data_IF_276444370874
#
_entry.id   IF_276444370874
#
_cell.length_a   1.000
_cell.length_b   1.000
_cell.length_c   1.000
_cell.angle_alpha   90.00
_cell.angle_beta   90.00
_cell.angle_gamma   90.00
#
_symmetry.space_group_name_H-M   'P 1'
#
loop_
_entity.id
_entity.type
_entity.pdbx_description
1 polymer ?
#
# COMPACT_ATOMS: atom_id res chain seq x y z
N UNK A 1 -9.81 23.12 -129.24
CA UNK A 1 -9.60 24.44 -127.62
C UNK A 1 -10.52 24.30 -126.49
N UNK A 2 -11.92 24.01 -127.17
CA UNK A 2 -12.96 24.04 -125.94
C UNK A 2 -13.03 23.08 -125.21
N UNK A 3 -12.36 21.08 -125.98
CA UNK A 3 -12.05 20.46 -124.83
C UNK A 3 -11.16 20.60 -123.79
N UNK A 4 -10.31 21.07 -124.60
CA UNK A 4 -8.68 21.27 -123.23
C UNK A 4 -8.85 22.06 -122.32
N UNK A 5 -10.05 23.23 -122.43
CA UNK A 5 -10.44 24.50 -122.03
C UNK A 5 -11.44 23.51 -120.73
N UNK A 6 -12.30 22.67 -121.22
CA UNK A 6 -13.38 21.82 -120.59
C UNK A 6 -12.49 20.47 -119.61
N UNK A 7 -11.52 20.01 -120.10
CA UNK A 7 -10.43 19.16 -119.33
C UNK A 7 -10.04 19.66 -118.16
N UNK A 8 -8.73 21.21 -118.86
CA UNK A 8 -8.65 21.69 -117.28
C UNK A 8 -9.53 22.21 -116.22
N UNK A 9 -10.28 22.90 -116.79
CA UNK A 9 -11.77 23.30 -115.78
C UNK A 9 -12.12 22.21 -114.85
N UNK A 10 -11.99 21.04 -115.21
CA UNK A 10 -12.42 19.93 -114.14
C UNK A 10 -11.79 19.46 -113.53
N UNK A 11 -10.08 19.20 -113.61
CA UNK A 11 -9.55 19.21 -113.48
C UNK A 11 -8.70 20.18 -111.87
N UNK A 12 -9.12 21.35 -112.29
CA UNK A 12 -9.24 22.66 -111.28
C UNK A 12 -10.06 22.44 -110.68
N UNK A 13 -11.57 21.77 -110.57
CA UNK A 13 -12.57 21.51 -109.48
C UNK A 13 -12.19 20.70 -108.47
N UNK A 14 -11.72 19.60 -109.43
CA UNK A 14 -11.12 18.42 -108.49
C UNK A 14 -10.09 18.53 -107.21
N UNK A 15 -9.06 19.45 -107.78
CA UNK A 15 -8.29 19.82 -107.03
C UNK A 15 -8.16 21.06 -105.89
N UNK A 16 -9.44 21.96 -106.50
CA UNK A 16 -10.42 22.87 -105.33
C UNK A 16 -10.90 22.02 -104.36
N UNK A 17 -11.53 20.92 -104.85
CA UNK A 17 -12.23 19.68 -103.54
C UNK A 17 -10.87 19.30 -102.97
N UNK A 18 -10.19 18.67 -104.08
CA UNK A 18 -9.30 17.48 -102.98
C UNK A 18 -8.76 18.62 -101.71
N UNK A 19 -8.18 20.31 -102.10
CA UNK A 19 -7.38 20.97 -101.35
C UNK A 19 -8.86 21.32 -99.81
N UNK A 20 -10.19 21.54 -100.08
CA UNK A 20 -10.77 21.63 -99.07
C UNK A 20 -10.67 20.32 -98.52
N UNK A 21 -10.95 19.45 -98.79
CA UNK A 21 -10.23 18.08 -97.68
C UNK A 21 -8.98 18.17 -96.90
N UNK A 22 -8.56 18.54 -97.29
CA UNK A 22 -7.19 18.94 -96.90
C UNK A 22 -7.44 20.09 -95.66
N UNK A 23 -7.75 20.92 -95.95
CA UNK A 23 -8.23 22.09 -94.99
C UNK A 23 -9.04 21.91 -93.97
N UNK A 24 -10.19 21.23 -94.52
CA UNK A 24 -11.00 20.14 -93.13
C UNK A 24 -10.71 19.54 -92.45
N UNK A 25 -9.70 18.55 -92.54
CA UNK A 25 -8.49 17.79 -92.14
C UNK A 25 -7.69 18.76 -90.72
N UNK A 26 -7.33 19.61 -91.60
CA UNK A 26 -6.12 20.81 -90.69
C UNK A 26 -7.17 21.20 -89.47
N UNK A 27 -8.29 21.69 -89.78
CA UNK A 27 -9.22 22.44 -88.98
C UNK A 27 -9.90 21.85 -88.09
N UNK A 28 -9.89 20.29 -88.04
CA UNK A 28 -10.41 19.51 -87.28
C UNK A 28 -9.18 19.57 -86.47
N UNK A 29 -7.98 19.31 -86.81
CA UNK A 29 -6.80 19.46 -85.69
C UNK A 29 -6.86 20.86 -85.01
N UNK A 30 -6.76 21.65 -85.70
CA UNK A 30 -7.26 23.27 -85.01
C UNK A 30 -8.38 23.45 -84.09
N UNK A 31 -9.30 23.20 -83.95
CA UNK A 31 -10.53 22.79 -83.14
C UNK A 31 -9.77 21.78 -81.58
N UNK A 32 -9.24 20.66 -82.37
CA UNK A 32 -8.81 19.98 -80.98
C UNK A 32 -8.16 20.62 -80.31
N UNK A 33 -6.81 21.35 -80.68
CA UNK A 33 -6.33 21.94 -80.21
C UNK A 33 -5.99 22.94 -79.08
N UNK A 34 -7.39 23.86 -80.09
CA UNK A 34 -8.01 25.06 -78.95
C UNK A 34 -8.80 24.42 -77.57
N UNK A 35 -9.67 23.47 -77.97
CA UNK A 35 -10.09 22.77 -76.81
C UNK A 35 -9.31 22.38 -75.66
N UNK A 36 -8.14 21.45 -75.93
CA UNK A 36 -7.18 21.37 -75.08
C UNK A 36 -6.29 22.48 -74.47
N UNK A 37 -5.63 23.60 -74.93
CA UNK A 37 -5.72 24.15 -74.92
C UNK A 37 -6.15 25.16 -73.92
N UNK A 38 -7.91 24.83 -73.85
CA UNK A 38 -9.05 25.22 -72.29
C UNK A 38 -8.90 24.66 -71.38
N UNK A 39 -8.94 23.64 -71.75
CA UNK A 39 -8.47 22.25 -71.10
C UNK A 39 -7.02 22.54 -69.71
N UNK A 40 -6.79 22.38 -70.34
CA UNK A 40 -5.20 22.69 -69.76
C UNK A 40 -4.65 24.27 -68.63
N UNK A 41 -5.73 25.27 -69.77
CA UNK A 41 -5.88 26.23 -68.88
C UNK A 41 -6.59 26.30 -67.60
N UNK A 42 -7.64 25.50 -66.98
CA UNK A 42 -8.55 25.21 -66.24
C UNK A 42 -9.35 23.98 -65.97
N UNK A 43 -8.30 22.87 -65.26
CA UNK A 43 -8.81 21.36 -65.15
C UNK A 43 -9.52 21.44 -63.79
N UNK A 44 -10.74 21.34 -63.90
CA UNK A 44 -11.99 21.21 -62.98
C UNK A 44 -12.16 19.72 -62.05
N UNK A 45 -11.39 18.58 -62.92
CA UNK A 45 -11.21 16.97 -62.37
C UNK A 45 -10.71 16.70 -60.76
N UNK A 46 -10.83 15.66 -60.07
CA UNK A 46 -9.68 14.91 -59.42
C UNK A 46 -8.63 15.05 -60.20
N UNK A 47 -7.04 15.08 -59.12
CA UNK A 47 -5.84 14.69 -59.68
C UNK A 47 -5.68 13.19 -60.55
N UNK A 48 -6.37 12.20 -60.13
CA UNK A 48 -6.40 10.78 -60.77
C UNK A 48 -6.95 11.01 -62.26
N UNK A 49 -7.97 11.30 -61.95
CA UNK A 49 -8.95 11.73 -63.65
C UNK A 49 -8.29 12.47 -64.21
N UNK A 50 -7.65 13.71 -63.78
CA UNK A 50 -7.04 14.44 -64.69
C UNK A 50 -5.77 13.63 -65.27
N UNK A 51 -4.55 13.34 -64.41
CA UNK A 51 -3.64 12.20 -65.31
C UNK A 51 -4.43 11.55 -66.16
N UNK A 52 -5.29 10.69 -65.96
CA UNK A 52 -6.20 9.81 -66.95
C UNK A 52 -6.76 10.72 -68.42
N UNK A 53 -7.16 11.48 -68.33
CA UNK A 53 -7.71 12.57 -69.34
C UNK A 53 -6.00 13.05 -70.07
N UNK A 54 -4.86 13.63 -69.52
CA UNK A 54 -3.98 14.16 -69.68
C UNK A 54 -3.06 13.15 -70.70
N UNK A 55 -3.34 11.85 -69.98
CA UNK A 55 -2.60 10.61 -70.93
C UNK A 55 -3.58 10.11 -72.06
N UNK A 56 -4.78 9.99 -72.04
CA UNK A 56 -5.71 10.26 -73.57
C UNK A 56 -5.25 11.23 -74.49
N UNK A 57 -5.08 12.36 -73.98
CA UNK A 57 -4.74 13.56 -74.61
C UNK A 57 -3.71 13.53 -75.26
N UNK A 58 -2.69 13.04 -74.72
CA UNK A 58 -0.80 12.51 -75.27
C UNK A 58 -0.86 11.38 -76.32
N UNK A 59 -2.09 11.19 -75.88
CA UNK A 59 -1.93 9.83 -77.10
C UNK A 59 -3.01 10.56 -78.62
N UNK A 60 -3.32 11.19 -78.52
CA UNK A 60 -4.33 12.27 -79.53
C UNK A 60 -3.68 12.76 -79.83
N UNK A 61 -2.78 13.84 -79.41
CA UNK A 61 -1.59 15.04 -79.44
C UNK A 61 -0.84 13.70 -80.60
N UNK A 62 -0.16 12.90 -80.01
CA UNK A 62 1.04 11.86 -80.86
C UNK A 62 0.37 11.77 -82.13
N UNK A 63 -1.16 11.18 -82.38
CA UNK A 63 -1.85 10.79 -83.41
C UNK A 63 -1.74 12.04 -84.39
N UNK A 64 -2.40 13.15 -83.89
CA UNK A 64 -2.79 14.43 -84.82
C UNK A 64 -1.17 14.39 -85.28
N UNK A 65 0.00 14.95 -84.56
CA UNK A 65 1.03 14.94 -85.20
C UNK A 65 1.35 13.65 -85.91
N UNK A 66 1.06 12.39 -85.97
CA UNK A 66 1.62 11.79 -87.33
C UNK A 66 0.95 11.74 -88.17
N UNK A 67 -0.66 12.19 -88.00
CA UNK A 67 -1.53 12.59 -89.27
C UNK A 67 -1.42 13.69 -89.94
N UNK A 68 -0.41 14.95 -89.68
CA UNK A 68 -0.32 15.94 -90.34
C UNK A 68 1.12 15.40 -90.79
N UNK A 69 2.25 15.09 -90.11
CA UNK A 69 3.25 14.53 -91.16
C UNK A 69 3.13 13.93 -92.09
N UNK A 70 1.96 12.81 -92.28
CA UNK A 70 1.79 12.07 -93.00
C UNK A 70 1.12 13.23 -94.17
N UNK A 71 -0.14 14.05 -93.62
CA UNK A 71 -0.39 14.91 -94.44
C UNK A 71 0.01 15.86 -95.56
N UNK A 72 1.44 16.11 -95.25
CA UNK A 72 2.20 17.18 -95.14
C UNK A 72 3.36 16.47 -96.40
N UNK A 73 3.14 15.27 -96.22
CA UNK A 73 4.58 14.23 -97.07
C UNK A 73 3.84 13.63 -98.05
N UNK A 74 2.16 13.68 -97.91
CA UNK A 74 0.97 13.02 -99.33
C UNK A 74 0.96 14.77 -99.86
N UNK A 75 0.92 15.92 -99.57
CA UNK A 75 0.46 17.00 -100.17
C UNK A 75 1.84 17.36 -101.27
N UNK A 76 3.42 17.52 -100.17
CA UNK A 76 4.50 17.34 -101.00
C UNK A 76 4.60 15.96 -102.09
N UNK A 77 4.24 15.23 -102.05
CA UNK A 77 4.51 13.62 -103.13
C UNK A 77 3.51 14.52 -104.00
N UNK A 78 2.17 14.88 -103.82
CA UNK A 78 1.39 15.31 -105.10
C UNK A 78 1.53 16.28 -105.95
N UNK A 79 2.19 17.06 -105.25
CA UNK A 79 2.58 18.21 -105.87
C UNK A 79 4.01 18.34 -106.86
N UNK A 80 4.51 17.49 -106.06
CA UNK A 80 5.71 16.96 -106.80
C UNK A 80 6.08 16.04 -107.83
N UNK A 81 4.71 15.17 -107.93
CA UNK A 81 4.39 14.33 -109.33
C UNK A 81 3.31 15.31 -110.44
N UNK A 82 3.17 16.33 -109.79
CA UNK A 82 2.93 17.71 -111.04
C UNK A 82 3.46 18.71 -111.39
N UNK A 83 4.91 18.42 -111.31
CA UNK A 83 6.08 19.06 -111.06
C UNK A 83 5.82 20.65 -110.73
N UNK A 84 4.67 20.88 -110.01
CA UNK A 84 4.54 22.48 -109.09
C UNK A 84 4.92 22.13 -107.89
N UNK A 85 4.59 23.92 -107.42
CA UNK A 85 4.78 24.08 -105.58
C UNK A 85 3.28 23.72 -105.10
N UNK A 86 3.57 23.35 -103.70
CA UNK A 86 2.36 23.24 -102.85
C UNK A 86 1.97 24.44 -102.67
N UNK A 87 0.60 24.72 -103.27
CA UNK A 87 -0.18 26.34 -102.46
C UNK A 87 0.64 26.72 -101.46
N UNK A 88 0.64 27.84 -101.27
CA UNK A 88 0.95 28.63 -100.05
C UNK A 88 -0.27 28.61 -98.97
N UNK A 89 -1.30 29.03 -99.01
CA UNK A 89 -2.52 28.52 -98.21
C UNK A 89 -2.08 26.77 -97.55
N UNK A 90 -1.80 26.26 -97.92
CA UNK A 90 -1.91 24.17 -97.69
C UNK A 90 -0.67 24.67 -97.08
N UNK A 91 0.35 24.75 -97.53
CA UNK A 91 1.70 24.81 -96.77
C UNK A 91 1.98 25.89 -95.60
N UNK A 92 1.29 26.84 -95.51
CA UNK A 92 1.12 27.86 -94.25
C UNK A 92 -0.02 27.61 -93.02
N UNK A 93 -1.03 26.51 -93.65
CA UNK A 93 -2.23 26.51 -92.57
C UNK A 93 -1.18 25.29 -92.20
N UNK A 94 -0.55 24.11 -92.87
CA UNK A 94 0.22 22.67 -92.55
C UNK A 94 1.51 23.25 -91.42
N UNK A 95 2.10 24.43 -91.39
CA UNK A 95 3.21 24.73 -90.69
C UNK A 95 2.55 25.20 -89.79
N UNK A 96 1.69 26.05 -89.53
CA UNK A 96 0.82 26.53 -88.35
C UNK A 96 0.50 25.26 -87.46
N UNK A 97 -0.37 24.52 -88.06
CA UNK A 97 -1.18 23.44 -87.30
C UNK A 97 -0.06 22.74 -86.66
N UNK A 98 1.16 22.23 -87.20
CA UNK A 98 2.61 22.15 -86.75
C UNK A 98 3.05 22.63 -85.59
N UNK A 99 3.33 24.05 -85.54
CA UNK A 99 3.24 24.59 -84.49
C UNK A 99 2.33 24.54 -83.59
N UNK A 100 1.30 24.40 -83.86
CA UNK A 100 -0.37 24.14 -82.86
C UNK A 100 -0.08 23.42 -81.82
N UNK A 101 0.50 22.19 -82.64
CA UNK A 101 0.27 20.68 -82.10
C UNK A 101 2.13 20.77 -81.24
N UNK A 102 2.72 21.47 -81.27
CA UNK A 102 3.56 21.74 -79.76
C UNK A 102 2.73 21.82 -78.70
N UNK A 103 1.33 22.35 -78.22
CA UNK A 103 0.97 21.66 -77.47
C UNK A 103 1.40 20.44 -76.62
N UNK A 104 1.25 19.22 -77.77
CA UNK A 104 1.91 18.23 -77.02
C UNK A 104 3.25 18.18 -75.63
N UNK A 105 4.30 19.37 -76.20
CA UNK A 105 4.53 19.28 -75.11
C UNK A 105 4.37 19.97 -73.74
N UNK A 106 3.73 20.97 -73.85
CA UNK A 106 2.34 21.14 -72.60
C UNK A 106 1.71 20.45 -71.96
N UNK A 107 1.07 19.70 -72.71
CA UNK A 107 0.26 18.16 -72.19
C UNK A 107 1.61 17.12 -71.20
N UNK A 108 2.31 16.93 -72.28
CA UNK A 108 3.62 16.17 -71.31
C UNK A 108 4.01 16.96 -69.99
N UNK A 109 4.35 18.13 -70.11
CA UNK A 109 4.94 18.69 -68.91
C UNK A 109 4.05 18.46 -67.82
N UNK A 110 2.55 19.10 -68.33
CA UNK A 110 1.71 18.94 -67.17
C UNK A 110 1.37 17.37 -66.59
N UNK A 111 1.55 16.46 -67.55
CA UNK A 111 1.54 15.24 -66.64
C UNK A 111 2.67 14.84 -65.92
N UNK A 112 4.03 15.35 -66.26
CA UNK A 112 5.02 15.18 -65.19
C UNK A 112 5.13 15.90 -63.79
N UNK A 113 4.69 17.27 -64.05
CA UNK A 113 4.24 18.47 -62.97
C UNK A 113 3.33 17.15 -62.18
N UNK A 114 2.18 16.95 -62.16
CA UNK A 114 1.06 15.91 -61.46
C UNK A 114 1.63 14.86 -61.31
N UNK A 115 2.51 13.97 -61.56
CA UNK A 115 2.96 12.71 -61.70
C UNK A 115 3.89 13.27 -60.04
N UNK A 116 4.86 13.81 -60.44
CA UNK A 116 5.94 14.67 -59.51
C UNK A 116 4.89 15.03 -57.96
N UNK A 117 3.85 16.04 -58.19
CA UNK A 117 3.19 16.41 -57.52
C UNK A 117 2.55 15.21 -56.08
N UNK A 118 1.72 14.36 -56.88
CA UNK A 118 1.09 13.04 -56.52
C UNK A 118 2.18 12.12 -55.97
N UNK A 119 3.53 11.99 -56.49
CA UNK A 119 4.56 11.33 -55.48
C UNK A 119 4.68 11.56 -54.31
N UNK A 120 5.28 13.25 -54.47
CA UNK A 120 5.38 13.95 -53.15
C UNK A 120 4.24 14.00 -51.93
N UNK A 121 3.05 13.76 -52.64
CA UNK A 121 1.95 13.56 -51.63
C UNK A 121 1.82 12.57 -50.94
N UNK A 122 2.24 11.35 -51.77
CA UNK A 122 2.27 10.10 -51.24
C UNK A 122 3.56 9.77 -50.00
N UNK A 123 4.53 10.66 -50.51
CA UNK A 123 5.69 10.92 -49.43
C UNK A 123 5.53 11.34 -48.37
N UNK A 124 4.87 12.75 -48.15
CA UNK A 124 4.22 13.28 -47.04
C UNK A 124 3.13 12.62 -46.06
N UNK A 125 2.65 11.92 -46.97
CA UNK A 125 1.58 10.62 -46.52
C UNK A 125 2.57 9.51 -45.57
N UNK A 126 3.32 9.32 -45.94
CA UNK A 126 4.28 8.03 -45.60
C UNK A 126 5.09 8.57 -44.42
N UNK A 127 5.74 9.87 -44.42
CA UNK A 127 6.25 10.52 -43.10
C UNK A 127 5.36 10.70 -41.99
N UNK A 128 4.02 10.87 -42.37
CA UNK A 128 3.28 11.55 -41.30
C UNK A 128 2.88 10.33 -40.46
N UNK A 129 2.26 8.57 -41.47
CA UNK A 129 2.06 8.10 -40.89
C UNK A 129 3.79 7.57 -39.74
N UNK A 130 4.76 7.62 -40.37
CA UNK A 130 6.07 7.06 -39.23
C UNK A 130 5.71 7.90 -38.06
N UNK A 131 5.47 9.47 -38.44
CA UNK A 131 5.56 9.86 -36.91
C UNK A 131 4.54 9.65 -35.73
N UNK A 132 3.04 9.52 -36.68
CA UNK A 132 2.36 8.61 -35.86
C UNK A 132 2.71 7.27 -35.23
N UNK A 133 3.19 6.85 -35.76
CA UNK A 133 3.56 5.40 -34.96
C UNK A 133 4.56 5.39 -34.02
N UNK A 134 5.55 6.60 -34.38
CA UNK A 134 6.71 6.55 -33.09
C UNK A 134 6.27 7.25 -32.18
N UNK A 135 4.95 8.21 -32.46
CA UNK A 135 3.99 8.80 -31.20
C UNK A 135 3.51 7.72 -30.38
N UNK A 136 3.04 6.84 -31.28
CA UNK A 136 2.15 5.49 -30.59
C UNK A 136 2.69 4.61 -29.63
N UNK A 137 4.24 4.40 -29.85
CA UNK A 137 5.27 3.56 -29.29
C UNK A 137 5.38 4.43 -28.19
N UNK A 138 5.67 5.76 -28.15
CA UNK A 138 5.87 6.51 -26.91
C UNK A 138 5.23 6.45 -26.10
N UNK A 139 3.83 6.86 -26.32
CA UNK A 139 2.52 6.46 -25.88
C UNK A 139 2.50 5.17 -25.23
N UNK A 140 2.24 4.10 -25.50
CA UNK A 140 2.66 2.83 -25.12
C UNK A 140 3.61 2.63 -23.74
N UNK A 141 4.96 2.92 -23.94
CA UNK A 141 5.91 2.73 -23.06
C UNK A 141 5.36 3.73 -22.02
N UNK A 142 5.06 4.97 -21.93
CA UNK A 142 4.23 6.08 -21.17
C UNK A 142 3.27 5.50 -20.26
N UNK A 143 2.33 4.40 -20.73
CA UNK A 143 1.46 3.65 -20.15
C UNK A 143 2.29 2.45 -19.22
N UNK A 144 3.45 1.87 -19.17
CA UNK A 144 3.71 1.25 -18.86
C UNK A 144 4.08 1.38 -17.19
N UNK A 145 3.57 0.41 -16.29
CA UNK A 145 4.11 0.55 -14.97
C UNK A 145 5.94 0.12 -14.83
N UNK A 146 6.23 0.56 -13.92
CA UNK A 146 7.70 0.24 -13.48
C UNK A 146 8.00 -0.62 -11.93
N UNK A 147 9.03 -1.17 -11.63
CA UNK A 147 9.62 -1.46 -10.34
C UNK A 147 10.45 -1.05 -10.10
N UNK A 148 11.58 -0.43 -11.29
CA UNK A 148 12.74 1.00 -11.18
C UNK A 148 12.80 2.08 -10.96
N UNK A 149 12.13 2.81 -10.30
CA UNK A 149 12.11 4.15 -10.08
C UNK A 149 13.31 5.04 -10.48
N UNK A 150 14.54 4.76 -10.79
CA UNK A 150 15.54 5.42 -11.09
C UNK A 150 15.91 5.23 -12.40
N UNK A 151 15.22 4.15 -13.12
CA UNK A 151 15.57 3.52 -14.48
C UNK A 151 14.46 3.91 -15.28
N UNK A 152 13.19 4.30 -14.80
CA UNK A 152 11.89 4.61 -15.36
C UNK A 152 12.36 6.33 -15.51
N UNK A 153 12.79 6.96 -14.61
CA UNK A 153 13.44 8.47 -14.56
C UNK A 153 14.16 8.59 -15.48
N UNK A 154 15.06 7.87 -15.77
CA UNK A 154 15.85 7.71 -17.19
C UNK A 154 15.32 7.68 -18.44
N UNK A 155 14.35 6.61 -18.27
CA UNK A 155 13.42 6.25 -19.58
C UNK A 155 12.60 7.66 -19.87
N UNK A 156 11.92 7.83 -18.82
CA UNK A 156 11.36 9.34 -19.10
C UNK A 156 11.88 10.46 -19.89
N UNK A 157 12.87 10.90 -19.37
CA UNK A 157 14.52 11.45 -20.17
C UNK A 157 14.49 11.31 -21.28
N UNK A 158 14.88 9.95 -21.81
CA UNK A 158 15.10 9.80 -23.31
C UNK A 158 13.46 9.56 -23.87
N UNK A 159 12.31 9.51 -23.58
CA UNK A 159 11.11 9.85 -24.17
C UNK A 159 10.46 11.08 -24.12
N UNK A 160 11.06 12.03 -23.45
CA UNK A 160 10.81 12.86 -23.69
C UNK A 160 12.15 13.66 -25.06
N UNK A 161 13.24 13.06 -25.25
CA UNK A 161 13.92 13.71 -26.06
C UNK A 161 13.81 12.59 -27.69
N UNK A 162 13.03 11.56 -27.52
CA UNK A 162 12.04 11.03 -28.78
C UNK A 162 11.28 11.74 -28.79
N UNK A 163 10.46 12.27 -27.90
CA UNK A 163 9.10 13.27 -28.38
C UNK A 163 9.24 14.92 -28.97
N UNK A 164 10.49 15.22 -28.38
CA UNK A 164 11.02 16.33 -28.95
C UNK A 164 11.21 16.70 -30.62
N UNK A 165 11.79 14.92 -30.60
CA UNK A 165 12.18 14.35 -31.98
C UNK A 165 11.08 14.36 -33.20
N UNK A 166 9.91 13.65 -32.69
CA UNK A 166 8.53 13.66 -33.00
C UNK A 166 8.12 14.94 -33.57
N UNK A 167 7.96 16.27 -32.51
CA UNK A 167 7.85 17.01 -32.85
C UNK A 167 8.28 18.28 -33.61
N UNK A 168 10.18 18.18 -33.78
CA UNK A 168 10.79 18.71 -34.83
C UNK A 168 10.25 18.26 -35.98
N UNK A 169 10.30 16.80 -36.43
CA UNK A 169 9.45 16.26 -37.80
C UNK A 169 8.35 16.72 -37.91
N UNK A 170 7.83 17.12 -37.22
CA UNK A 170 6.36 17.05 -37.52
C UNK A 170 5.96 18.95 -38.12
N UNK A 171 6.77 19.91 -37.38
CA UNK A 171 6.64 21.04 -37.92
C UNK A 171 7.25 21.17 -38.81
N UNK A 172 8.51 20.48 -39.15
CA UNK A 172 9.30 20.41 -40.50
C UNK A 172 8.60 20.03 -41.36
N UNK A 173 7.19 18.84 -41.35
CA UNK A 173 6.57 18.43 -42.15
C UNK A 173 4.89 19.40 -42.74
N UNK A 174 4.60 20.14 -41.18
CA UNK A 174 3.62 21.22 -41.45
C UNK A 174 4.50 22.40 -42.53
N UNK A 175 5.35 22.82 -42.30
CA UNK A 175 6.02 23.98 -42.95
C UNK A 175 6.23 23.22 -44.57
N UNK A 176 6.57 21.96 -45.08
CA UNK A 176 6.51 21.45 -46.05
C UNK A 176 5.32 21.08 -47.07
N UNK A 177 4.60 20.92 -46.43
CA UNK A 177 3.43 20.72 -46.61
C UNK A 177 2.36 22.08 -46.66
N UNK A 178 2.75 23.23 -46.21
CA UNK A 178 1.45 24.62 -46.79
C UNK A 178 3.08 24.78 -47.44
N UNK A 179 3.96 24.66 -47.44
CA UNK A 179 4.65 25.38 -49.03
C UNK A 179 4.15 24.37 -49.96
N UNK A 180 3.86 23.49 -50.07
CA UNK A 180 3.25 22.77 -51.30
C UNK A 180 1.92 22.71 -51.66
N UNK A 181 0.95 23.22 -50.62
CA UNK A 181 -0.09 23.95 -50.67
C UNK A 181 -0.57 24.98 -51.64
N UNK A 182 0.90 26.11 -51.56
CA UNK A 182 0.91 26.70 -52.45
C UNK A 182 0.57 26.52 -54.18
N UNK A 183 1.49 25.55 -54.44
CA UNK A 183 1.32 24.87 -55.65
C UNK A 183 0.46 23.81 -56.23
N UNK A 184 -0.35 23.32 -55.17
CA UNK A 184 -1.09 21.92 -55.11
C UNK A 184 -1.90 22.25 -54.45
N UNK A 185 -3.10 22.86 -54.17
CA UNK A 185 -4.27 22.99 -53.18
C UNK A 185 -5.33 21.82 -52.98
N UNK A 186 -4.99 21.19 -53.98
CA UNK A 186 -6.41 19.95 -53.96
C UNK A 186 -5.74 19.01 -53.28
N UNK A 187 -4.02 18.56 -53.40
CA UNK A 187 -3.74 17.64 -52.90
C UNK A 187 -3.32 17.41 -51.53
N UNK A 188 -3.23 18.98 -51.09
CA UNK A 188 -2.64 19.32 -49.59
C UNK A 188 -3.90 19.57 -48.63
N UNK A 189 -4.99 19.41 -48.92
CA UNK A 189 -6.22 19.68 -47.91
C UNK A 189 -6.50 18.35 -47.30
N UNK A 190 -6.38 17.06 -47.92
CA UNK A 190 -5.73 15.93 -47.48
C UNK A 190 -4.75 14.95 -45.96
N UNK A 191 -3.51 16.04 -46.48
CA UNK A 191 -2.51 15.98 -45.68
C UNK A 191 -2.41 17.39 -44.39
N UNK A 192 -3.02 17.90 -44.61
CA UNK A 192 -3.09 19.14 -43.80
C UNK A 192 -4.14 18.60 -42.38
N UNK A 193 -5.55 18.47 -42.98
CA UNK A 193 -6.15 17.49 -42.07
C UNK A 193 -5.48 16.41 -41.49
N UNK A 194 -4.43 15.46 -41.94
CA UNK A 194 -3.76 14.04 -41.35
C UNK A 194 -2.77 15.15 -40.37
N UNK A 195 -2.28 15.49 -40.38
CA UNK A 195 -1.02 16.52 -40.19
C UNK A 195 -1.62 17.38 -38.44
N UNK A 196 -3.02 18.37 -38.88
CA UNK A 196 -3.86 18.41 -37.69
C UNK A 196 -4.51 17.42 -36.42
N UNK A 197 -4.77 16.20 -37.11
CA UNK A 197 -4.84 15.36 -36.32
C UNK A 197 -3.22 14.81 -35.42
N UNK A 198 -2.33 15.08 -36.34
CA UNK A 198 -0.68 14.07 -35.53
C UNK A 198 -0.52 15.08 -34.54
N UNK A 199 -0.90 16.43 -34.68
CA UNK A 199 -1.00 17.57 -33.90
C UNK A 199 -1.32 17.29 -32.63
N UNK A 200 -2.76 17.15 -32.66
CA UNK A 200 -3.12 16.63 -31.40
C UNK A 200 -2.65 15.46 -30.61
N UNK A 201 -2.63 14.77 -31.21
CA UNK A 201 -1.83 13.33 -31.28
C UNK A 201 -0.68 13.84 -30.47
N UNK A 202 0.14 14.67 -30.99
CA UNK A 202 1.99 15.01 -30.49
C UNK A 202 1.07 15.69 -28.37
N UNK A 203 0.39 16.93 -28.92
CA UNK A 203 -0.38 17.58 -27.72
C UNK A 203 -0.94 16.54 -26.53
N UNK A 204 -1.20 14.93 -27.10
CA UNK A 204 -2.16 14.52 -25.43
C UNK A 204 -0.58 13.75 -25.26
N UNK A 205 0.45 13.32 -26.29
CA UNK A 205 1.69 12.51 -25.98
C UNK A 205 2.23 13.57 -24.73
N UNK A 206 2.04 14.36 -25.10
CA UNK A 206 3.32 15.75 -24.29
C UNK A 206 2.36 15.33 -22.98
N UNK A 207 1.23 15.85 -22.82
CA UNK A 207 0.48 15.99 -21.43
C UNK A 207 0.17 15.09 -20.58
N UNK A 208 0.64 13.37 -21.50
CA UNK A 208 0.81 12.40 -20.58
C UNK A 208 2.19 12.26 -20.39
N UNK A 209 3.26 12.60 -20.87
CA UNK A 209 4.73 12.68 -20.57
C UNK A 209 4.72 13.56 -19.23
N UNK A 210 4.09 14.65 -19.32
CA UNK A 210 4.31 15.38 -18.18
C UNK A 210 3.52 15.12 -16.96
N UNK A 211 1.85 14.41 -17.12
CA UNK A 211 1.59 14.28 -16.03
C UNK A 211 2.37 12.93 -15.94
N UNK A 212 2.87 11.79 -16.34
CA UNK A 212 3.75 10.87 -15.76
C UNK A 212 5.18 11.28 -14.69
N UNK A 213 5.48 12.25 -15.55
CA UNK A 213 7.00 13.10 -15.15
C UNK A 213 6.07 13.17 -13.34
N UNK A 214 5.60 14.04 -13.18
CA UNK A 214 5.19 14.61 -11.87
C UNK A 214 4.98 13.25 -11.02
N UNK A 215 4.04 12.32 -11.40
CA UNK A 215 3.50 10.96 -10.49
C UNK A 215 5.13 10.13 -10.62
N UNK A 216 6.22 10.31 -11.26
CA UNK A 216 7.42 9.61 -10.93
C UNK A 216 7.98 10.62 -9.52
N UNK A 217 7.82 11.66 -10.04
CA UNK A 217 8.92 12.85 -8.54
C UNK A 217 8.36 12.38 -7.31
N UNK A 218 6.69 12.38 -7.95
CA UNK A 218 5.57 12.35 -6.22
C UNK A 218 6.03 10.86 -5.65
N UNK A 219 6.53 9.93 -6.78
CA UNK A 219 6.35 8.20 -6.13
C UNK A 219 7.81 7.58 -5.28
N UNK A 220 8.55 8.63 -5.95
CA UNK A 220 9.99 9.09 -5.27
C UNK A 220 9.75 8.94 -3.02
N UNK A 221 9.23 9.95 -2.90
CA UNK A 221 8.52 10.43 -1.82
C UNK A 221 7.43 9.77 -0.97
N UNK A 222 6.48 8.97 -1.94
CA UNK A 222 5.75 8.12 -1.28
C UNK A 222 5.92 6.81 -1.24
N UNK A 223 7.18 6.26 -1.91
CA UNK A 223 7.75 5.37 -1.43
C UNK A 223 9.13 5.19 0.05
N UNK A 224 9.28 6.45 -0.37
CA UNK A 224 10.14 6.69 1.15
C UNK A 224 9.38 6.55 2.64
N UNK A 225 8.18 7.22 2.47
CA UNK A 225 7.49 7.59 3.16
C UNK A 225 6.67 6.17 3.78
N UNK A 226 6.56 5.33 2.74
CA UNK A 226 5.83 4.10 2.46
C UNK A 226 7.01 3.02 3.76
N UNK A 227 8.38 3.28 3.25
CA UNK A 227 9.55 2.42 3.76
C UNK A 227 10.10 2.94 5.34
N UNK A 228 9.71 4.04 5.36
CA UNK A 228 9.87 4.66 6.98
C UNK A 228 8.92 4.25 7.88
N UNK A 229 7.07 4.16 7.24
CA UNK A 229 6.01 3.42 8.20
C UNK A 229 6.40 1.92 8.39
N UNK A 230 6.84 1.61 7.24
CA UNK A 230 7.07 -0.40 7.14
C UNK A 230 8.37 -0.24 8.33
N UNK A 231 9.28 0.36 8.30
CA UNK A 231 10.05 0.32 9.47
C UNK A 231 9.72 0.16 10.89
N UNK A 232 8.71 1.34 10.80
CA UNK A 232 8.59 1.47 12.86
C UNK A 232 7.38 0.14 12.33
N UNK A 233 6.59 0.09 11.87
CA UNK A 233 5.52 -1.45 12.25
C UNK A 233 6.38 -2.59 12.39
N UNK A 234 7.63 -2.61 11.87
CA UNK A 234 8.40 -3.79 11.96
C UNK A 234 9.18 -4.02 13.31
N UNK A 235 9.32 -2.57 13.67
CA UNK A 235 10.10 -2.62 14.94
C UNK A 235 9.15 -2.44 15.85
N UNK A 236 8.00 -2.02 15.92
CA UNK A 236 6.69 -2.56 16.79
C UNK A 236 6.02 -4.25 17.22
N UNK A 237 6.26 -4.76 15.75
CA UNK A 237 6.05 -6.22 15.64
C UNK A 237 7.17 -7.31 16.53
N UNK A 238 8.52 -6.57 16.18
CA UNK A 238 9.72 -7.02 16.90
C UNK A 238 9.43 -6.93 18.33
N UNK A 239 9.61 -5.65 18.80
CA UNK A 239 9.34 -5.55 20.42
C UNK A 239 7.81 -6.54 21.23
N UNK A 240 6.66 -6.27 20.24
CA UNK A 240 5.67 -7.27 20.64
C UNK A 240 5.89 -8.76 20.61
N UNK A 241 6.92 -9.19 19.90
CA UNK A 241 7.07 -10.18 20.14
C UNK A 241 8.11 -10.85 20.71
N UNK A 242 8.95 -9.86 21.10
CA UNK A 242 9.75 -10.21 22.63
C UNK A 242 8.89 -9.83 23.69
N UNK A 243 7.75 -9.29 24.01
CA UNK A 243 7.54 -8.97 25.08
C UNK A 243 6.38 -10.25 25.26
N UNK A 244 5.87 -10.80 24.27
CA UNK A 244 4.78 -12.03 24.35
C UNK A 244 5.67 -13.47 24.59
N UNK A 245 6.93 -13.58 23.80
CA UNK A 245 7.65 -14.54 24.28
C UNK A 245 8.78 -14.60 25.36
N UNK A 246 8.80 -13.07 26.25
CA UNK A 246 9.47 -13.25 27.20
C UNK A 246 8.55 -13.30 28.37
N UNK A 247 9.64 -14.69 29.35
CA UNK A 247 8.89 -14.78 30.94
C UNK A 247 8.39 -13.99 31.52
N UNK A 248 7.46 -14.38 32.45
CA UNK A 248 6.98 -13.67 33.27
C UNK A 248 7.58 -13.73 34.84
N UNK A 249 8.06 -12.64 35.21
CA UNK A 249 8.27 -12.82 36.66
C UNK A 249 7.16 -12.76 37.64
N UNK A 250 6.94 -13.95 38.66
CA UNK A 250 5.98 -13.92 39.14
C UNK A 250 6.17 -13.73 40.52
N UNK A 251 7.42 -12.86 41.07
CA UNK A 251 7.56 -12.83 42.38
C UNK A 251 6.95 -11.71 43.62
N UNK A 252 6.21 -11.19 43.04
CA UNK A 252 5.43 -10.13 43.64
C UNK A 252 4.23 -9.72 43.03
N UNK A 253 3.64 -8.92 43.52
CA UNK A 253 2.63 -8.13 42.96
C UNK A 253 2.72 -6.83 42.04
N UNK A 254 4.03 -5.99 42.53
CA UNK A 254 4.62 -4.97 42.14
C UNK A 254 5.27 -5.68 40.54
N UNK A 255 6.39 -6.31 40.83
CA UNK A 255 6.55 -6.89 38.98
C UNK A 255 5.25 -7.10 38.56
N UNK A 256 4.36 -7.80 38.48
CA UNK A 256 3.83 -8.22 37.86
C UNK A 256 2.46 -7.27 37.44
N UNK A 257 2.53 -5.99 38.26
CA UNK A 257 1.98 -4.46 37.72
C UNK A 257 2.69 -3.81 36.93
N UNK A 258 4.45 -4.40 37.25
CA UNK A 258 5.15 -3.32 35.98
C UNK A 258 5.10 -4.24 34.85
N UNK A 259 4.77 -5.51 34.56
CA UNK A 259 4.95 -6.04 33.60
C UNK A 259 3.43 -5.34 32.69
N UNK A 260 2.48 -5.81 33.40
CA UNK A 260 0.80 -5.22 33.41
C UNK A 260 1.12 -3.63 32.34
N UNK A 261 1.55 -3.24 33.17
CA UNK A 261 2.11 -1.13 32.40
C UNK A 261 2.90 -1.31 31.17
N UNK A 262 4.08 -2.69 31.50
CA UNK A 262 4.49 -2.55 29.67
C UNK A 262 3.81 -3.24 28.43
N UNK A 263 2.69 -4.30 29.26
CA UNK A 263 1.99 -4.84 28.18
C UNK A 263 1.08 -3.56 27.69
N UNK A 264 0.62 -2.95 29.06
CA UNK A 264 -0.76 -1.94 28.54
C UNK A 264 0.21 -0.97 27.20
N UNK A 265 0.92 0.27 27.71
CA UNK A 265 2.74 0.45 26.64
C UNK A 265 2.24 0.41 25.57
N UNK A 266 2.80 -0.87 25.46
CA UNK A 266 2.65 -1.26 23.68
C UNK A 266 1.34 -1.46 23.24
N UNK A 267 0.33 -2.07 23.91
CA UNK A 267 -1.39 -2.04 23.43
C UNK A 267 -1.84 -0.48 22.60
N UNK A 268 -1.27 0.61 23.01
CA UNK A 268 -1.48 1.68 23.23
C UNK A 268 -0.62 2.14 21.87
N UNK A 269 0.54 1.78 21.80
CA UNK A 269 1.70 1.89 20.38
C UNK A 269 0.72 1.38 19.87
N UNK A 270 -0.20 0.55 19.82
CA UNK A 270 -0.64 -0.53 18.52
C UNK A 270 -1.66 0.69 18.02
N UNK A 271 -2.01 1.41 18.69
CA UNK A 271 -3.69 2.72 17.81
C UNK A 271 -2.62 3.36 16.89
N UNK A 272 -1.20 4.00 16.79
CA UNK A 272 -0.92 4.30 15.59
C UNK A 272 0.18 3.72 14.62
N UNK A 273 -0.20 1.88 14.89
CA UNK A 273 0.34 1.26 13.91
C UNK A 273 -0.69 1.12 12.41
N UNK A 274 -2.03 1.01 13.36
CA UNK A 274 -3.10 1.15 12.37
C UNK A 274 -3.25 2.16 11.16
N UNK A 275 -3.03 3.43 12.07
CA UNK A 275 -2.80 4.73 11.43
C UNK A 275 -1.62 4.73 10.10
N UNK A 276 -0.77 4.21 10.87
CA UNK A 276 0.37 3.73 9.61
C UNK A 276 0.30 2.74 8.44
N UNK A 277 -0.92 1.86 8.73
CA UNK A 277 -0.98 0.77 7.97
C UNK A 277 -2.01 1.72 6.76
N UNK A 278 -2.88 2.50 7.24
CA UNK A 278 -3.76 2.74 6.55
C UNK A 278 -2.99 3.64 5.53
N UNK A 279 -2.26 4.30 6.31
CA UNK A 279 -1.42 5.74 5.48
C UNK A 279 -0.55 5.29 4.22
N UNK A 280 0.11 3.97 4.70
CA UNK A 280 0.92 3.25 3.88
C UNK A 280 0.27 2.56 2.47
N UNK A 281 -1.40 2.25 2.64
CA UNK A 281 -2.37 1.68 2.01
C UNK A 281 -2.92 3.06 1.26
N UNK A 282 -2.92 4.18 1.24
CA UNK A 282 -2.80 5.36 1.09
C UNK A 282 -2.19 5.63 -0.27
N UNK A 283 -0.81 5.68 0.46
CA UNK A 283 0.64 5.73 -0.64
C UNK A 283 0.95 4.84 -1.58
N UNK A 284 -0.07 3.48 -1.15
CA UNK A 284 0.12 2.56 -2.11
C UNK A 284 -1.10 2.86 -3.09
N UNK A 285 -1.80 3.60 -3.07
CA UNK A 285 -2.67 3.76 -4.19
C UNK A 285 -2.32 5.11 -4.76
N UNK A 286 -1.79 5.88 -4.43
CA UNK A 286 -0.61 7.43 -5.49
C UNK A 286 0.12 7.00 -6.18
N UNK A 287 0.54 5.28 -5.49
CA UNK A 287 1.34 4.48 -6.75
C UNK A 287 1.17 3.89 -7.71
N UNK A 288 0.00 3.31 -7.60
CA UNK A 288 -1.00 2.35 -8.61
C UNK A 288 -0.69 2.75 -9.67
N UNK A 289 -0.56 4.11 -10.42
CA UNK A 289 -0.80 4.68 -11.68
C UNK A 289 0.72 4.73 -12.59
N UNK A 290 1.94 4.44 -11.84
CA UNK A 290 2.99 4.26 -12.76
C UNK A 290 3.81 3.30 -11.91
N UNK A 291 3.55 2.93 -11.00
CA UNK A 291 4.51 1.50 -9.94
C UNK A 291 4.07 0.18 -9.77
N UNK A 292 4.47 -0.49 -9.87
CA UNK A 292 4.13 -2.38 -9.66
C UNK A 292 3.94 -2.32 -8.18
N UNK A 293 2.55 -2.05 -7.15
CA UNK A 293 2.63 -2.13 -5.67
C UNK A 293 1.93 -3.54 -5.45
N UNK A 294 1.65 -4.46 -6.13
CA UNK A 294 0.88 -5.74 -5.87
C UNK A 294 1.57 -6.29 -4.76
N UNK A 295 3.06 -6.47 -4.28
CA UNK A 295 3.64 -7.00 -3.53
C UNK A 295 3.25 -6.51 -2.53
N UNK A 296 3.50 -5.23 -1.97
CA UNK A 296 3.85 -4.28 -1.26
C UNK A 296 2.53 -4.36 -0.72
N UNK A 297 1.24 -4.44 -1.27
CA UNK A 297 -0.20 -4.22 -0.92
C UNK A 297 -0.25 -5.77 -0.16
N UNK A 298 0.04 -6.98 -0.60
CA UNK A 298 -0.08 -8.02 0.06
C UNK A 298 1.02 -7.70 1.26
N UNK A 299 2.46 -6.82 1.32
CA UNK A 299 3.09 -7.16 2.54
C UNK A 299 2.12 -6.15 3.64
N UNK A 300 1.45 -5.45 2.92
CA UNK A 300 0.35 -4.09 4.54
C UNK A 300 -0.42 -5.03 4.71
N UNK A 301 -0.92 -6.07 4.01
CA UNK A 301 -2.40 -6.90 4.54
C UNK A 301 -1.46 -7.74 5.19
N UNK A 302 -0.51 -8.75 5.18
CA UNK A 302 0.26 -9.48 6.52
C UNK A 302 0.68 -8.90 7.40
N UNK A 303 1.29 -7.85 7.37
CA UNK A 303 1.53 -6.74 8.78
C UNK A 303 0.46 -6.20 9.53
N UNK A 304 -0.66 -6.46 8.67
CA UNK A 304 -1.82 -5.98 9.61
C UNK A 304 -2.44 -7.15 10.58
N UNK A 305 -2.32 -8.29 9.87
CA UNK A 305 -2.61 -9.44 9.84
C UNK A 305 -1.84 -9.78 11.39
N UNK A 306 -0.56 -9.82 11.42
CA UNK A 306 0.43 -9.87 12.10
C UNK A 306 0.19 -9.13 13.44
N UNK A 307 0.02 -7.78 13.14
CA UNK A 307 0.06 -6.94 14.24
C UNK A 307 -1.41 -6.97 15.07
N UNK A 308 -2.25 -7.67 14.46
CA UNK A 308 -4.10 -8.06 15.15
C UNK A 308 -3.52 -9.07 16.16
N UNK A 309 -2.69 -10.20 15.41
CA UNK A 309 -2.52 -11.47 16.41
C UNK A 309 -2.17 -11.21 17.70
N UNK A 310 -0.51 -10.30 17.77
CA UNK A 310 0.15 -10.03 18.37
C UNK A 310 -0.36 -9.19 19.43
N UNK A 311 -1.89 -8.29 18.98
CA UNK A 311 -2.44 -7.47 19.78
C UNK A 311 -3.28 -7.92 20.86
N UNK A 312 -4.03 -9.21 19.88
CA UNK A 312 -4.94 -9.98 20.84
C UNK A 312 -3.95 -10.83 21.92
N UNK A 313 -3.33 -11.42 21.47
CA UNK A 313 -2.15 -12.26 22.31
C UNK A 313 -1.75 -11.18 23.68
N UNK A 314 -1.46 -9.90 23.03
CA UNK A 314 -1.15 -8.99 24.32
C UNK A 314 -2.43 -8.70 24.86
N UNK A 315 -3.78 -8.46 24.63
CA UNK A 315 -4.98 -8.29 25.72
C UNK A 315 -5.05 -9.03 26.45
N UNK A 316 -4.78 -10.61 25.84
CA UNK A 316 -5.26 -11.79 26.62
C UNK A 316 -3.99 -11.91 27.96
N UNK A 317 -2.85 -11.51 27.50
CA UNK A 317 -1.82 -11.86 28.54
C UNK A 317 -1.59 -10.65 29.84
N UNK A 318 -2.35 -9.78 29.32
CA UNK A 318 -2.29 -8.46 30.17
C UNK A 318 -3.22 -8.83 31.00
N UNK A 319 -4.61 -8.97 30.70
CA UNK A 319 -5.69 -9.84 31.81
C UNK A 319 -5.68 -10.30 32.62
N UNK A 320 -4.69 -11.62 32.15
CA UNK A 320 -4.28 -12.67 33.27
C UNK A 320 -2.88 -11.70 33.72
N UNK A 321 -1.98 -10.90 33.50
CA UNK A 321 -1.14 -10.42 34.54
C UNK A 321 -1.66 -8.97 35.42
N UNK A 322 -3.04 -8.89 35.15
CA UNK A 322 -3.50 -8.04 36.00
C UNK A 322 -4.61 -8.80 36.94
N UNK A 323 -5.12 -10.08 36.36
CA UNK A 323 -5.92 -10.86 37.71
C UNK A 323 -4.94 -11.31 38.72
N UNK A 324 -3.71 -12.09 38.00
CA UNK A 324 -2.47 -12.53 39.17
C UNK A 324 -1.91 -11.40 40.17
N UNK A 325 -2.31 -10.32 39.58
CA UNK A 325 -1.32 -9.18 40.20
C UNK A 325 -2.55 -8.51 41.62
N UNK A 326 -3.55 -9.08 41.11
CA UNK A 326 -4.53 -8.64 42.52
C UNK A 326 -5.07 -9.99 43.21
N UNK A 327 -4.38 -11.20 42.98
CA UNK A 327 -4.50 -11.77 43.95
C UNK A 327 -3.48 -12.12 44.48
N UNK A 328 -2.04 -11.68 43.94
CA UNK A 328 -0.49 -11.66 45.09
C UNK A 328 -0.98 -10.45 45.45
N UNK A 329 -1.23 -9.85 45.61
CA UNK A 329 -1.40 -8.37 46.14
C UNK A 329 -2.38 -8.61 47.50
N UNK A 330 -3.64 -9.64 47.46
CA UNK A 330 -3.89 -10.43 48.53
C UNK A 330 -3.52 -11.23 49.32
N UNK A 331 -2.78 -12.35 48.96
CA UNK A 331 -1.73 -12.70 49.25
C UNK A 331 -0.37 -12.71 50.04
N UNK A 332 -0.02 -11.16 49.37
CA UNK A 332 0.93 -10.67 50.31
C UNK A 332 0.26 -9.83 51.72
N UNK A 333 -0.73 -9.40 51.45
CA UNK A 333 -1.92 -8.63 52.60
C UNK A 333 -1.80 -9.68 53.67
N UNK A 334 -2.43 -11.11 53.25
CA UNK A 334 -2.75 -11.89 54.25
C UNK A 334 -1.64 -12.53 55.15
N UNK A 335 -0.57 -12.67 54.05
CA UNK A 335 1.05 -13.11 54.85
C UNK A 335 1.77 -11.78 55.77
N UNK A 336 1.75 -10.40 55.29
CA UNK A 336 2.17 -9.37 56.31
C UNK A 336 1.10 -9.64 57.27
N UNK A 337 -0.09 -9.87 57.47
CA UNK A 337 -0.72 -9.82 58.79
C UNK A 337 -0.96 -10.81 59.40
N UNK A 338 -0.60 -11.92 58.99
CA UNK A 338 0.13 -13.09 59.72
C UNK A 338 1.00 -12.95 60.70
N UNK A 339 2.10 -12.43 59.09
CA UNK A 339 3.19 -12.27 60.33
C UNK A 339 3.60 -11.05 61.11
N UNK A 340 2.75 -10.02 60.98
CA UNK A 340 2.62 -8.96 62.34
C UNK A 340 2.06 -9.81 63.46
N UNK A 341 0.77 -10.42 63.78
CA UNK A 341 -0.04 -11.40 64.41
C UNK A 341 1.15 -12.55 65.17
N UNK A 342 1.75 -12.78 64.66
CA UNK A 342 2.84 -13.63 65.05
C UNK A 342 3.62 -13.24 65.47
N UNK A 343 4.84 -12.15 64.97
CA UNK A 343 5.70 -11.22 65.84
C UNK A 343 5.04 -10.54 67.15
N UNK A 344 4.04 -9.73 67.09
CA UNK A 344 2.83 -9.77 68.08
C UNK A 344 2.87 -10.80 69.45
N UNK A 345 2.31 -12.13 68.84
CA UNK A 345 1.72 -13.51 69.68
C UNK A 345 3.53 -13.44 70.47
N UNK A 346 4.42 -13.51 69.59
CA UNK A 346 5.66 -14.05 70.11
C UNK A 346 6.32 -12.90 70.80
N UNK A 347 6.58 -11.59 71.00
CA UNK A 347 6.63 -10.59 72.06
C UNK A 347 5.74 -10.64 73.01
N UNK A 348 4.40 -11.18 72.99
CA UNK A 348 3.66 -11.44 74.55
C UNK A 348 4.46 -12.48 74.95
N UNK A 349 4.86 -13.37 74.29
CA UNK A 349 5.96 -14.79 75.06
C UNK A 349 6.48 -14.81 75.86
N UNK A 350 7.54 -13.89 75.31
CA UNK A 350 9.01 -14.21 75.45
C UNK A 350 9.37 -12.65 76.37
N UNK A 351 8.36 -11.62 76.39
CA UNK A 351 8.27 -10.70 77.61
C UNK A 351 8.77 -11.21 79.59
N UNK A 352 10.24 -10.82 79.01
CA UNK A 352 10.40 -11.12 80.31
C UNK A 352 10.03 -10.41 81.94
N UNK A 353 9.16 -9.42 81.49
CA UNK A 353 8.27 -8.44 82.46
C UNK A 353 7.33 -10.06 83.00
N UNK A 354 6.59 -10.72 82.48
CA UNK A 354 6.01 -11.99 82.77
C UNK A 354 6.61 -12.60 84.10
N UNK A 355 7.38 -12.72 83.73
CA UNK A 355 8.19 -13.59 85.12
C UNK A 355 8.38 -12.79 86.60
N UNK A 356 8.16 -11.60 86.85
CA UNK A 356 8.02 -10.95 87.81
C UNK A 356 6.65 -10.60 88.38
N UNK A 357 5.52 -10.79 87.30
CA UNK A 357 4.64 -10.84 88.02
C UNK A 357 3.75 -12.13 89.43
N UNK A 358 2.59 -11.41 89.68
CA UNK A 358 2.21 -12.70 90.44
C UNK A 358 1.55 -13.54 89.70
N UNK A 359 1.30 -15.32 89.95
CA UNK A 359 0.88 -16.25 89.69
C UNK A 359 -0.60 -15.94 89.18
N UNK A 360 -1.31 -15.15 89.59
CA UNK A 360 -2.84 -14.78 89.02
C UNK A 360 -2.77 -13.85 87.89
N UNK A 361 -1.60 -13.12 88.02
CA UNK A 361 -1.67 -12.19 86.76
C UNK A 361 -0.90 -12.92 85.69
N UNK A 362 -0.37 -13.84 86.22
CA UNK A 362 0.99 -14.38 85.11
C UNK A 362 -0.37 -15.74 83.95
N UNK A 363 -1.04 -16.12 85.25
CA UNK A 363 -2.26 -16.83 84.25
C UNK A 363 -3.57 -15.94 83.27
N UNK A 364 -3.67 -14.67 83.65
CA UNK A 364 -4.15 -14.16 83.16
C UNK A 364 -3.82 -13.31 81.80
N UNK A 365 -2.47 -13.28 81.88
CA UNK A 365 -1.58 -12.91 80.89
C UNK A 365 -1.65 -14.09 79.64
N UNK A 366 -1.13 -15.29 80.39
CA UNK A 366 -1.34 -16.51 79.34
C UNK A 366 -2.58 -16.37 79.09
N UNK A 367 -3.73 -16.83 79.43
CA UNK A 367 -4.97 -16.40 79.58
C UNK A 367 -5.36 -15.68 77.86
N UNK A 368 -4.61 -14.69 77.87
CA UNK A 368 -5.39 -13.60 76.43
C UNK A 368 -3.94 -13.97 75.51
N UNK A 369 -2.59 -14.51 75.97
CA UNK A 369 -2.03 -14.99 75.08
C UNK A 369 -2.36 -16.52 74.38
N UNK A 370 -3.28 -17.29 74.89
CA UNK A 370 -3.93 -18.28 74.35
C UNK A 370 -5.10 -17.52 73.27
N UNK A 371 -6.05 -16.78 73.30
CA UNK A 371 -7.06 -15.73 72.86
C UNK A 371 -6.35 -15.34 71.62
N UNK A 372 -4.93 -14.67 71.68
CA UNK A 372 -4.12 -14.04 70.63
C UNK A 372 -4.16 -15.29 69.85
N UNK A 373 -3.20 -16.53 70.29
CA UNK A 373 -3.25 -17.64 69.39
C UNK A 373 -4.40 -18.28 68.56
N UNK A 374 -5.51 -18.37 69.36
CA UNK A 374 -6.77 -18.70 68.65
C UNK A 374 -7.49 -17.64 67.63
N UNK A 375 -6.75 -16.54 67.81
CA UNK A 375 -7.05 -15.59 66.47
C UNK A 375 -5.91 -15.48 65.18
N UNK A 376 -5.07 -16.63 65.20
CA UNK A 376 -3.82 -16.76 64.54
C UNK A 376 -4.69 -18.11 63.17
N UNK A 377 -5.42 -18.65 63.76
CA UNK A 377 -6.46 -20.02 62.83
C UNK A 377 -6.82 -19.07 61.71
N UNK A 378 -7.92 -18.18 62.00
CA UNK A 378 -8.77 -17.85 60.79
C UNK A 378 -7.68 -16.95 60.01
N UNK A 379 -6.42 -16.14 60.29
CA UNK A 379 -5.23 -15.78 59.78
C UNK A 379 -4.41 -17.04 58.50
N UNK A 380 -4.28 -17.79 59.45
CA UNK A 380 -3.37 -19.32 58.76
C UNK A 380 -4.43 -19.11 57.54
N UNK A 381 -5.97 -19.67 58.12
CA UNK A 381 -6.60 -20.01 56.58
C UNK A 381 -7.16 -19.34 55.92
N UNK A 382 -6.78 -17.83 55.84
CA UNK A 382 -6.70 -17.07 55.00
C UNK A 382 -5.28 -16.92 53.70
N UNK A 383 -4.42 -17.44 54.61
CA UNK A 383 -3.09 -17.20 53.72
C UNK A 383 -3.05 -18.32 52.87
N UNK A 384 -3.70 -20.02 53.24
CA UNK A 384 -3.94 -20.80 52.37
C UNK A 384 -4.63 -20.72 51.39
N UNK A 385 -6.30 -19.80 52.15
CA UNK A 385 -6.68 -19.87 51.04
C UNK A 385 -6.92 -18.41 49.90
N UNK A 386 -5.85 -17.97 50.11
CA UNK A 386 -5.08 -16.67 48.94
C UNK A 386 -3.86 -17.61 48.30
N UNK A 387 -3.16 -18.18 48.90
CA UNK A 387 -2.20 -19.14 47.79
C UNK A 387 -2.57 -19.89 47.04
N UNK A 388 -4.11 -20.58 47.55
CA UNK A 388 -4.71 -22.05 46.50
C UNK A 388 -5.41 -21.03 45.17
N UNK A 389 -5.54 -19.73 45.41
CA UNK A 389 -5.84 -19.15 44.63
C UNK A 389 -5.22 -17.78 43.82
N UNK A 390 -4.19 -18.28 43.68
CA UNK A 390 -2.93 -17.94 42.62
C UNK A 390 -3.06 -18.42 41.76
N UNK A 391 -3.12 -17.81 40.64
CA UNK A 391 -2.75 -18.01 38.89
C UNK A 391 -2.18 -17.93 38.70
N UNK A 392 -1.15 -19.21 39.51
CA UNK A 392 0.54 -18.77 38.80
C UNK A 392 0.59 -20.01 38.20
N UNK A 393 1.55 -20.20 37.54
CA UNK A 393 1.84 -21.63 36.73
C UNK A 393 2.38 -22.66 38.32
N UNK A 394 1.86 -23.64 38.00
CA UNK A 394 1.98 -24.64 39.54
C UNK A 394 3.80 -24.65 39.34
N UNK A 395 4.50 -24.82 38.45
CA UNK A 395 5.94 -25.16 38.60
C UNK A 395 6.57 -23.81 39.32
N UNK A 396 5.66 -22.86 39.14
CA UNK A 396 6.43 -21.46 39.70
C UNK A 396 5.93 -21.27 41.00
N UNK A 397 4.40 -21.85 41.35
CA UNK A 397 3.77 -21.95 42.96
C UNK A 397 5.44 -22.58 43.93
N UNK A 398 5.22 -24.11 43.60
CA UNK A 398 6.83 -25.06 44.31
C UNK A 398 7.86 -23.83 44.66
N UNK A 399 8.30 -22.65 43.88
CA UNK A 399 9.63 -22.19 43.53
C UNK A 399 9.75 -20.59 44.13
N UNK A 400 8.61 -20.47 44.28
CA UNK A 400 8.12 -19.03 44.98
C UNK A 400 8.60 -19.09 46.04
N UNK A 401 9.97 -17.50 46.46
CA UNK A 401 10.04 -17.48 47.74
C UNK A 401 8.46 -16.83 48.61
N UNK A 402 7.86 -16.22 48.19
CA UNK A 402 6.41 -16.06 49.11
C UNK A 402 6.06 -17.23 49.26
N UNK A 403 5.85 -18.52 48.40
CA UNK A 403 5.02 -19.78 49.04
C UNK A 403 6.10 -20.33 50.60
N UNK A 404 7.19 -20.42 50.18
CA UNK A 404 8.14 -21.31 51.15
C UNK A 404 8.24 -20.26 52.47
N UNK A 405 7.51 -18.55 52.39
CA UNK A 405 7.46 -17.98 53.34
C UNK A 405 6.19 -17.78 53.85
N UNK A 406 5.46 -18.32 53.43
CA UNK A 406 3.93 -18.61 54.08
C UNK A 406 3.75 -19.99 54.29
N UNK A 407 4.24 -20.96 54.16
CA UNK A 407 4.60 -22.53 54.77
C UNK A 407 5.09 -22.32 55.61
N UNK A 408 6.58 -21.39 56.03
CA UNK A 408 7.43 -21.07 57.24
C UNK A 408 6.72 -20.45 58.57
N UNK A 409 5.79 -19.70 57.88
CA UNK A 409 4.74 -18.57 58.92
C UNK A 409 3.50 -19.58 59.43
N UNK A 410 2.83 -20.82 58.91
CA UNK A 410 1.94 -21.26 59.39
C UNK A 410 2.91 -22.58 60.28
N UNK A 411 4.26 -22.86 59.98
CA UNK A 411 4.81 -23.61 60.63
C UNK A 411 5.06 -23.12 61.98
N UNK A 412 5.65 -22.05 61.99
CA UNK A 412 5.67 -21.57 63.40
C UNK A 412 4.58 -20.80 64.26
N UNK A 413 3.38 -20.21 63.25
CA UNK A 413 2.05 -20.14 64.22
C UNK A 413 1.64 -21.50 64.88
N UNK A 414 1.77 -23.04 64.04
CA UNK A 414 1.64 -24.08 64.50
C UNK A 414 2.47 -24.36 65.74
N UNK A 415 3.66 -24.05 65.68
CA UNK A 415 5.05 -24.50 66.81
C UNK A 415 4.31 -23.43 68.07
N UNK A 416 3.93 -21.72 67.75
CA UNK A 416 3.25 -20.83 68.83
C UNK A 416 2.57 -21.65 69.57
N UNK A 417 1.26 -21.85 68.82
CA UNK A 417 0.14 -22.76 69.40
C UNK A 417 0.17 -24.04 69.94
N UNK A 418 1.33 -24.19 69.61
CA UNK A 418 1.66 -25.87 70.98
C UNK A 418 2.09 -25.51 71.92
N UNK A 419 3.29 -24.53 71.88
CA UNK A 419 3.87 -23.78 72.86
C UNK A 419 3.14 -23.36 74.00
N UNK A 420 2.51 -22.45 73.41
CA UNK A 420 1.06 -21.68 74.30
C UNK A 420 0.48 -22.70 75.05
N UNK A 421 -0.09 -23.53 74.28
CA UNK A 421 -1.01 -24.70 75.37
C UNK A 421 -0.33 -25.45 76.40
N UNK A 422 0.92 -26.15 75.49
CA UNK A 422 2.16 -26.46 77.32
C UNK A 422 2.20 -25.70 77.78
N UNK A 423 2.48 -24.40 77.64
CA UNK A 423 2.71 -23.94 78.90
C UNK A 423 1.46 -23.21 79.68
N UNK A 424 0.37 -22.76 79.67
CA UNK A 424 -0.85 -23.04 80.13
C UNK A 424 -1.05 -24.20 80.94
N UNK A 425 -0.84 -25.02 80.32
CA UNK A 425 -1.15 -26.34 81.19
C UNK A 425 -0.04 -26.38 82.36
N UNK A 426 1.03 -26.30 82.06
CA UNK A 426 2.21 -26.52 82.97
C UNK A 426 2.06 -25.80 84.09
N UNK A 427 1.73 -24.39 84.06
CA UNK A 427 1.09 -23.26 84.84
C UNK A 427 0.17 -23.25 85.63
N UNK A 428 -1.09 -24.03 85.08
CA UNK A 428 -2.52 -24.10 85.88
C UNK A 428 -1.84 -25.78 86.82
N UNK A 429 -0.93 -26.78 86.25
CA UNK A 429 -0.62 -27.86 87.00
C UNK A 429 0.27 -26.91 88.41
N UNK A 430 0.90 -26.36 88.06
CA UNK A 430 1.75 -25.39 89.43
C UNK A 430 1.09 -24.64 90.09
N UNK A 431 -0.11 -24.39 89.33
CA UNK A 431 -1.20 -23.17 90.39
C UNK A 431 -1.48 -23.90 91.29
N UNK A 432 -2.51 -25.68 90.75
CA UNK A 432 -2.78 -26.50 91.67
C UNK A 432 -2.04 -27.09 92.65
N UNK A 433 -0.83 -27.05 92.34
CA UNK A 433 -0.21 -27.63 92.91
C UNK A 433 0.52 -27.05 94.32
N UNK A 434 0.88 -25.31 93.88
CA UNK A 434 0.77 -24.37 95.47
C UNK A 434 -0.43 -24.07 95.99
N UNK A 435 -1.35 -24.61 95.41
CA UNK A 435 -3.26 -24.65 96.19
C UNK A 435 -3.05 -25.65 96.99
N UNK A 436 -3.04 -26.67 96.33
CA UNK A 436 -2.90 -27.67 97.18
C UNK A 436 -1.99 -27.60 98.39
N UNK A 437 -0.95 -27.00 98.28
CA UNK A 437 0.76 -27.20 99.43
C UNK A 437 -0.18 -25.77 100.17
N UNK A 438 -0.55 -24.90 100.27
CA UNK A 438 -1.01 -24.39 100.68
C UNK A 438 -2.11 -24.47 101.42
N UNK A 439 -3.12 -25.41 100.94
CA UNK A 439 -4.31 -25.97 101.60
C UNK A 439 -3.72 -26.71 103.02
N UNK A 440 -2.76 -27.92 102.31
CA UNK A 440 -1.43 -28.43 103.33
C UNK A 440 -1.22 -28.00 104.22
N UNK A 441 -0.72 -26.90 104.14
CA UNK A 441 0.19 -26.18 105.39
C UNK A 441 -0.86 -26.04 106.27
N UNK A 442 -2.30 -25.09 105.75
CA UNK A 442 -3.12 -24.66 106.48
C UNK A 442 -3.80 -25.89 107.25
N UNK A 443 -3.96 -26.58 106.91
CA UNK A 443 -4.45 -28.37 107.67
C UNK A 443 -3.68 -28.58 108.75
N UNK A 444 -2.05 -28.48 108.22
CA UNK A 444 -1.21 -28.45 108.88
C UNK A 444 -1.06 -27.78 109.94
N UNK A 445 -1.17 -26.49 109.77
CA UNK A 445 -1.46 -25.61 110.75
C UNK A 445 -2.41 -26.00 111.58
N UNK A 446 -3.47 -25.63 111.25
CA UNK A 446 -5.08 -26.02 112.15
C UNK A 446 -4.60 -27.16 112.72
N UNK A 447 -4.40 -28.64 112.27
CA UNK A 447 -3.92 -29.43 112.90
C UNK A 447 -2.93 -29.64 114.09
N UNK A 448 -1.78 -28.36 114.04
CA UNK A 448 -1.06 -28.12 115.52
C UNK A 448 -2.04 -26.94 116.21
N UNK A 449 -2.60 -26.30 115.93
CA UNK A 449 -3.46 -25.32 116.88
C UNK A 449 -4.47 -26.68 117.44
N UNK A 450 -5.28 -27.57 116.79
CA UNK A 450 -6.28 -28.68 117.05
C UNK A 450 -5.08 -29.58 118.33
N UNK A 451 -3.93 -30.02 118.10
CA UNK A 451 -3.59 -30.79 118.65
C UNK A 451 -3.00 -30.06 120.15
N UNK A 452 -2.60 -28.91 120.08
CA UNK A 452 -2.03 -27.67 120.97
C UNK A 452 -3.93 -27.33 122.05
N UNK A 453 -4.83 -27.34 121.55
CA UNK A 453 -6.01 -27.32 122.16
C UNK A 453 -6.42 -28.32 122.77
N UNK A 454 -6.34 -29.78 122.47
CA UNK A 454 -6.34 -30.91 122.84
C UNK A 454 -5.31 -31.28 124.13
N UNK A 455 -4.34 -30.35 123.74
CA UNK A 455 -3.20 -30.90 125.33
C UNK A 455 -3.58 -29.70 126.09
N UNK A 456 -3.77 -28.69 125.77
CA UNK A 456 -4.61 -27.63 127.06
C UNK A 456 -5.95 -28.09 127.33
N UNK A 457 -7.12 -28.79 126.69
CA UNK A 457 -8.69 -29.60 127.04
C UNK A 457 -7.88 -31.06 127.98
N UNK A 458 -7.00 -31.53 128.06
CA UNK A 458 -6.09 -32.48 128.53
C UNK A 458 -5.92 -31.87 129.46
N UNK A 459 -5.02 -31.07 129.90
CA UNK A 459 -4.59 -30.28 131.17
C UNK A 459 -5.53 -29.22 131.91
N UNK A 460 -7.43 -29.35 131.18
CA UNK A 460 -8.43 -28.79 132.13
C UNK A 460 -9.65 -29.36 131.99
N UNK A 461 -9.56 -30.84 132.13
CA UNK A 461 -10.40 -31.81 132.74
C UNK A 461 -10.22 -33.31 132.56
N UNK A 462 -9.35 -33.55 133.99
CA UNK A 462 -9.68 -34.52 134.66
C UNK A 462 -9.01 -34.05 136.48
N UNK A 463 -10.37 -32.88 136.44
CA UNK A 463 -11.02 -33.70 138.32
C UNK A 463 -11.89 -33.69 138.83
N UNK A 464 -12.43 -34.80 138.84
CA UNK A 464 -13.25 -35.55 139.68
C UNK A 464 -14.65 -35.43 139.40
N UNK A 465 -15.61 -36.30 138.70
CA UNK A 465 -16.56 -36.87 138.89
C UNK A 465 -18.17 -36.40 139.06
N UNK A 466 -18.94 -37.18 138.20
CA UNK A 466 -20.62 -37.28 138.31
C UNK A 466 -21.12 -37.02 137.12
N UNK A 467 -21.92 -37.99 136.88
CA UNK A 467 -23.21 -38.36 136.14
C UNK A 467 -23.84 -38.34 134.77
N UNK A 468 -23.80 -39.44 134.07
CA UNK A 468 -24.75 -40.27 133.45
C UNK A 468 -25.82 -39.24 132.18
N UNK A 469 -25.68 -39.85 130.58
CA UNK A 469 -26.70 -40.32 130.15
C UNK A 469 -27.10 -39.62 129.15
N UNK A 470 -27.63 -40.51 128.03
CA UNK A 470 -28.23 -39.54 126.70
C UNK A 470 -27.75 -38.75 125.63
N UNK A 471 -27.44 -39.24 124.35
CA UNK A 471 -28.10 -39.99 123.52
C UNK A 471 -28.45 -39.14 122.45
N UNK A 472 -28.24 -39.25 121.05
CA UNK A 472 -28.94 -38.65 119.41
C UNK A 472 -28.90 -37.40 119.09
N UNK A 473 -28.51 -37.18 118.36
CA UNK A 473 -29.15 -36.86 116.50
C UNK A 473 -27.95 -36.45 116.10
N UNK A 474 -27.85 -36.98 114.31
CA UNK A 474 -27.46 -36.05 113.29
C UNK A 474 -25.89 -36.21 113.10
#
# INVERSE_FOLDING_TARGET
MQEKVKSNGKLVRQELQEREVVETQINSVKSWVQETKEYLGNPTIEVDAQLQELQILLTEATNHRQNIEKLAEEQKNKYLGLCTIVPSEISLQLAEVALDLKIYDQIQEKVKEIEQSKTMSQEFSRQIQQVAKDLTTILTKLKAKTDNLVQAKTDQKVLGEELDGCNSRLMELDAAVQKFSEQHSHLSKPLAKKIGKLTELQQQTVRQAENRLSKLNQAASHLEEYNEMLELILKWIEKAKVLVHGNIAWNSANQLREQYISHQALLEESEEIYSDLEAMSEKLQCLTSVYYTEKMSQQVTELGRETEELRQVIKIRMQSLQDAAKDMKKFEAELKNLQMALEQAQTTLTSPEIGRLSLKEQLSHRQHLLSEMESLKPKVQAVQLCQSALRIPEDVVASLPLCHAALHLQEEASRLQHSAIQQCNLMQAGAAVILFHQKHCLVKEVRRGITWSLHLIGEKSICHDIIYYVSVFN
#
